data_IF_717326325376
#
_entry.id   IF_717326325376
#
_cell.length_a   1.000
_cell.length_b   1.000
_cell.length_c   1.000
_cell.angle_alpha   90.00
_cell.angle_beta   90.00
_cell.angle_gamma   90.00
#
_symmetry.space_group_name_H-M   'P 1'
#
loop_
_entity.id
_entity.type
_entity.pdbx_description
1 polymer ?
#
# COMPACT_ATOMS: atom_id res chain seq x y z
N UNK A 1 -1.16 17.11 -11.85
CA UNK A 1 -1.42 15.98 -11.97
C UNK A 1 -0.66 15.04 -12.17
N UNK A 2 0.29 14.28 -11.17
CA UNK A 2 1.32 13.47 -11.19
C UNK A 2 1.38 12.60 -12.20
N UNK A 3 2.21 12.39 -13.06
CA UNK A 3 2.09 11.61 -14.02
C UNK A 3 2.18 10.00 -13.69
N UNK A 4 1.09 8.89 -14.31
CA UNK A 4 1.38 7.74 -13.59
C UNK A 4 2.75 7.27 -13.61
N UNK A 5 3.45 7.23 -15.07
CA UNK A 5 4.41 7.20 -14.61
C UNK A 5 5.73 7.20 -13.40
N UNK A 6 5.52 8.40 -12.70
CA UNK A 6 6.18 8.91 -11.58
C UNK A 6 5.92 8.06 -10.61
N UNK A 7 4.47 8.12 -10.06
CA UNK A 7 3.76 7.28 -9.16
C UNK A 7 4.39 5.93 -8.82
N UNK A 8 4.54 4.94 -10.29
CA UNK A 8 4.77 3.98 -10.75
C UNK A 8 6.18 3.89 -9.92
N UNK A 9 7.48 4.43 -10.57
CA UNK A 9 9.02 4.87 -9.92
C UNK A 9 8.84 5.41 -8.42
N UNK A 10 7.99 5.69 -8.14
CA UNK A 10 8.28 5.81 -6.50
C UNK A 10 7.82 4.31 -5.78
N UNK A 11 6.70 3.56 -6.18
CA UNK A 11 6.46 2.80 -5.63
C UNK A 11 7.77 1.79 -5.92
N UNK A 12 8.03 1.66 -6.69
CA UNK A 12 9.21 0.71 -7.38
C UNK A 12 10.64 0.89 -6.41
N UNK A 13 10.75 2.17 -6.58
CA UNK A 13 12.00 2.36 -5.40
C UNK A 13 11.56 2.07 -3.74
N UNK A 14 10.44 2.06 -3.31
CA UNK A 14 9.89 1.94 -2.32
C UNK A 14 10.05 0.46 -1.73
N UNK A 15 10.00 -0.40 -2.76
CA UNK A 15 9.63 -1.97 -2.87
C UNK A 15 10.95 -2.30 -2.55
N UNK A 16 12.18 -1.80 -3.66
CA UNK A 16 13.39 -2.38 -3.94
C UNK A 16 13.81 -1.95 -2.66
N UNK A 17 13.47 -0.88 -1.82
CA UNK A 17 14.47 -0.16 -0.50
C UNK A 17 13.69 -1.42 0.45
N UNK A 18 12.81 -1.61 0.51
CA UNK A 18 12.09 -3.24 1.35
C UNK A 18 12.50 -4.20 1.31
N UNK A 19 12.68 -4.39 0.03
CA UNK A 19 13.42 -5.80 -0.42
C UNK A 19 14.79 -5.60 0.41
N UNK A 20 15.46 -4.76 0.14
CA UNK A 20 17.38 -4.47 0.92
C UNK A 20 17.07 -4.51 2.36
N UNK A 21 16.11 -4.28 2.97
CA UNK A 21 15.88 -4.41 4.24
C UNK A 21 15.09 -5.44 4.98
N UNK A 22 15.02 -6.30 4.07
CA UNK A 22 14.39 -7.96 4.37
C UNK A 22 12.92 -7.58 4.88
N UNK A 23 12.26 -6.36 4.75
CA UNK A 23 10.65 -6.21 5.17
C UNK A 23 10.17 -7.05 4.46
N UNK A 24 8.92 -8.03 4.99
CA UNK A 24 8.42 -8.92 4.84
C UNK A 24 6.88 -8.75 3.72
N UNK A 25 6.29 -7.34 4.44
CA UNK A 25 5.25 -7.04 4.10
C UNK A 25 4.64 -5.70 4.22
N UNK A 26 4.06 -5.17 3.20
CA UNK A 26 3.98 -3.46 3.45
C UNK A 26 2.50 -3.19 3.74
N UNK A 27 2.06 -2.37 4.46
CA UNK A 27 0.76 -2.41 4.41
C UNK A 27 0.08 -1.19 4.76
N UNK A 28 -0.53 -0.56 4.24
CA UNK A 28 -1.24 0.78 4.02
C UNK A 28 -3.08 0.86 4.43
N UNK A 29 -3.46 2.08 4.59
CA UNK A 29 -4.68 2.54 4.99
C UNK A 29 -4.91 3.75 4.14
N UNK A 30 -6.16 3.40 3.70
CA UNK A 30 -6.87 5.14 2.61
C UNK A 30 -8.41 4.69 2.82
N UNK A 31 -8.59 6.31 1.93
CA UNK A 31 -10.04 6.64 2.07
C UNK A 31 -10.80 5.78 0.83
N UNK A 32 -12.34 5.86 0.97
CA UNK A 32 -13.13 5.03 0.12
C UNK A 32 -13.09 5.74 -1.19
N UNK A 33 -13.15 7.48 -0.62
CA UNK A 33 -13.17 8.12 -1.92
C UNK A 33 -12.01 8.61 -2.75
N UNK A 34 -10.79 7.58 -2.48
CA UNK A 34 -9.50 7.74 -3.74
C UNK A 34 -9.57 6.32 -4.24
N UNK A 35 -10.51 6.36 -5.54
CA UNK A 35 -10.57 5.37 -6.15
C UNK A 35 -9.44 4.92 -7.07
N UNK A 36 -9.12 6.34 -8.01
CA UNK A 36 -7.57 6.28 -8.31
C UNK A 36 -6.49 5.46 -7.71
N UNK A 37 -6.32 5.78 -6.28
CA UNK A 37 -5.14 5.25 -5.62
C UNK A 37 -5.44 3.69 -5.45
N UNK A 38 -7.14 3.42 -5.36
CA UNK A 38 -7.30 1.98 -4.81
C UNK A 38 -6.88 0.77 -6.07
N UNK A 39 -7.27 1.72 -7.44
CA UNK A 39 -7.15 0.85 -8.51
C UNK A 39 -5.41 0.73 -8.58
N UNK A 40 -4.62 1.65 -8.09
CA UNK A 40 -3.24 1.70 -8.39
C UNK A 40 -2.60 0.60 -7.33
N UNK A 41 -3.06 0.93 -6.61
CA UNK A 41 -2.43 0.05 -5.32
C UNK A 41 -2.73 -1.55 -6.03
N UNK A 42 -3.83 -2.04 -6.47
CA UNK A 42 -4.45 -3.18 -6.84
C UNK A 42 -3.85 -4.04 -8.05
N UNK A 43 -3.81 -2.71 -9.27
CA UNK A 43 -2.65 -2.67 -10.12
C UNK A 43 -1.22 -2.84 -10.04
N UNK A 44 -0.77 -2.77 -8.85
CA UNK A 44 0.85 -2.97 -8.82
C UNK A 44 0.88 -4.06 -7.42
N UNK A 45 -0.47 -4.89 -7.32
CA UNK A 45 -0.15 -6.50 -6.39
C UNK A 45 -0.17 -6.04 -5.17
N UNK A 46 -0.98 -5.33 -4.67
CA UNK A 46 -1.50 -4.64 -3.30
C UNK A 46 -3.01 -5.63 -3.34
N UNK A 47 -2.98 -6.30 -1.72
CA UNK A 47 -4.81 -7.12 -2.13
C UNK A 47 -5.22 -6.57 -1.05
N UNK A 48 -6.28 -6.15 -0.91
CA UNK A 48 -7.56 -5.70 0.06
C UNK A 48 -7.50 -6.48 1.06
N UNK A 49 -7.20 -5.85 2.10
CA UNK A 49 -7.66 -6.71 3.65
C UNK A 49 -8.39 -5.99 4.39
N UNK A 50 -9.17 -6.67 5.33
CA UNK A 50 -9.63 -6.10 6.75
C UNK A 50 -8.42 -5.59 7.26
N UNK A 51 -9.74 -4.96 8.71
CA UNK A 51 -8.74 -4.22 9.49
C UNK A 51 -7.47 -5.12 10.84
N UNK A 52 -8.71 -6.10 10.71
CA UNK A 52 -8.28 -7.49 11.85
C UNK A 52 -7.46 -8.10 11.01
N UNK A 53 -7.04 -8.44 10.15
CA UNK A 53 -5.45 -8.83 9.32
C UNK A 53 -4.20 -7.51 9.56
N UNK A 54 -4.27 -6.54 9.90
CA UNK A 54 -3.11 -5.47 9.82
C UNK A 54 -2.37 -6.36 11.26
N UNK A 55 -1.05 -5.55 11.49
CA UNK A 55 -0.63 -5.99 12.10
C UNK A 55 -0.82 -5.28 13.79
N UNK A 56 -0.67 -5.80 15.03
CA UNK A 56 -0.95 -5.27 16.26
C UNK A 56 -0.88 -3.68 16.46
N UNK A 57 -0.11 -3.57 15.62
CA UNK A 57 1.16 -2.15 16.36
C UNK A 57 0.91 -1.01 14.60
N UNK A 58 -0.18 -1.78 14.38
CA UNK A 58 0.17 -0.66 12.81
C UNK A 58 -1.28 0.76 13.41
N UNK A 59 -0.13 1.91 13.04
CA UNK A 59 -1.20 3.14 13.40
C UNK A 59 -2.51 3.14 12.35
N UNK A 60 -3.21 2.62 12.64
CA UNK A 60 -4.69 2.91 12.06
C UNK A 60 -5.12 4.77 12.31
N UNK A 61 -5.54 5.35 11.48
CA UNK A 61 -5.87 6.90 11.46
C UNK A 61 -6.58 6.71 11.75
N UNK A 62 -7.71 8.07 11.93
CA UNK A 62 -9.51 7.58 11.74
C UNK A 62 -10.16 7.76 10.28
N UNK A 63 -9.33 8.52 9.68
CA UNK A 63 -9.83 8.57 8.39
C UNK A 63 -9.52 7.38 6.95
N UNK A 64 -8.60 6.29 7.91
CA UNK A 64 -8.54 5.20 7.06
C UNK A 64 -9.81 3.84 7.44
N UNK A 65 -9.91 3.86 5.78
CA UNK A 65 -11.25 2.76 6.02
C UNK A 65 -11.40 1.78 4.82
N UNK A 66 -10.06 1.81 4.34
CA UNK A 66 -9.77 0.86 3.46
C UNK A 66 -8.32 0.29 3.48
N UNK A 67 -7.90 -1.13 3.52
CA UNK A 67 -7.09 -1.28 3.81
C UNK A 67 -6.25 -2.39 2.72
N UNK A 68 -4.67 -2.09 3.05
CA UNK A 68 -4.20 -2.84 1.62
C UNK A 68 -2.72 -3.71 2.05
N UNK A 69 -2.52 -4.56 1.52
CA UNK A 69 -1.16 -5.08 1.88
C UNK A 69 -0.14 -6.02 0.43
N UNK A 70 0.74 -5.70 0.68
CA UNK A 70 1.79 -6.41 -0.22
C UNK A 70 2.81 -6.81 -0.04
N UNK A 71 3.04 -8.53 -0.16
CA UNK A 71 4.14 -9.35 0.19
C UNK A 71 5.39 -8.81 -0.90
N UNK A 72 6.69 -8.40 -0.05
CA UNK A 72 7.85 -8.99 -0.49
C UNK A 72 7.95 -9.93 -0.98
N UNK A 73 8.70 -10.10 -2.32
CA UNK A 73 9.56 -11.34 -2.91
C UNK A 73 11.01 -11.32 -3.01
#
# INVERSE_FOLDING_TARGET
MLSFQFVNQLLQTAINWAKEKRVKEIYLGTKPMFLAAHRFYEKNGFVSISQEQLPKDFPVMKVDKKFYMYTIR
#
